data_IF_347579334384
#
_entry.id   IF_347579334384
#
_cell.length_a   1.000
_cell.length_b   1.000
_cell.length_c   1.000
_cell.angle_alpha   90.00
_cell.angle_beta   90.00
_cell.angle_gamma   90.00
#
_symmetry.space_group_name_H-M   'P 1'
#
loop_
_entity.id
_entity.type
_entity.pdbx_description
1 polymer ?
#
# COMPACT_ATOMS: atom_id res chain seq x y z
N UNK A 1 2.97 -2.73 11.75
CA UNK A 1 1.58 -2.95 11.65
C UNK A 1 0.74 -2.12 11.94
N UNK A 2 0.14 -1.24 11.26
CA UNK A 2 -0.61 -0.54 11.56
C UNK A 2 -2.02 -1.03 11.18
N UNK A 3 -3.35 -0.85 12.07
CA UNK A 3 -4.55 -0.71 12.07
C UNK A 3 -5.53 -0.18 12.60
N UNK A 4 -6.20 0.68 11.47
CA UNK A 4 -6.94 1.63 11.38
C UNK A 4 -8.38 1.24 10.64
N UNK A 5 -9.24 1.47 11.35
CA UNK A 5 -10.80 1.79 10.66
C UNK A 5 -11.03 0.52 9.46
N UNK A 6 -10.61 -0.51 10.28
CA UNK A 6 -10.58 -2.10 9.53
C UNK A 6 -9.89 -2.06 7.96
N UNK A 7 -8.56 -1.19 8.52
CA UNK A 7 -7.72 -1.51 7.25
C UNK A 7 -6.52 -2.14 7.92
N UNK A 8 -5.77 -2.88 7.64
CA UNK A 8 -4.44 -3.51 7.99
C UNK A 8 -3.77 -2.94 7.29
N UNK A 9 -2.37 -2.41 7.61
CA UNK A 9 -1.30 -2.38 6.49
C UNK A 9 0.07 -2.77 7.39
N UNK A 10 1.08 -3.42 6.50
CA UNK A 10 1.99 -4.55 7.12
C UNK A 10 3.24 -4.23 6.47
N UNK A 11 4.61 -4.40 5.94
CA UNK A 11 5.61 -4.18 5.42
C UNK A 11 6.12 -6.27 5.48
N UNK A 12 5.99 -6.67 4.33
CA UNK A 12 6.71 -8.49 4.53
C UNK A 12 8.28 -7.88 3.73
N UNK A 13 9.16 -8.44 4.55
CA UNK A 13 10.00 -8.45 4.15
C UNK A 13 11.48 -9.86 3.41
N UNK A 14 11.45 -10.21 1.68
CA UNK A 14 12.04 -11.09 1.58
C UNK A 14 13.04 -11.00 0.85
N UNK A 15 14.46 -11.05 1.87
CA UNK A 15 15.83 -10.71 0.97
C UNK A 15 15.78 -9.18 1.10
N UNK A 16 16.01 -9.03 0.24
CA UNK A 16 16.35 -7.13 0.00
C UNK A 16 14.71 -6.77 -0.47
N UNK A 17 13.74 -7.66 -1.04
CA UNK A 17 12.43 -7.59 -1.37
C UNK A 17 12.06 -6.61 -0.47
N UNK A 18 10.90 -5.33 -0.18
CA UNK A 18 10.23 -5.28 0.62
C UNK A 18 8.86 -4.81 -0.14
N UNK A 19 8.18 -5.45 0.82
CA UNK A 19 6.15 -5.44 0.03
C UNK A 19 5.43 -4.95 1.18
N UNK A 20 4.84 -4.04 0.28
CA UNK A 20 4.12 -2.92 1.53
C UNK A 20 2.53 -4.19 1.31
N UNK A 21 1.81 -4.43 2.13
CA UNK A 21 1.01 -5.18 2.14
C UNK A 21 -0.34 -4.31 3.16
N UNK A 22 -1.22 -3.98 2.19
CA UNK A 22 -2.86 -3.05 2.89
C UNK A 22 -3.85 -3.80 2.35
N UNK A 23 -4.58 -4.27 3.36
CA UNK A 23 -5.72 -4.69 2.91
C UNK A 23 -7.19 -3.58 4.02
N UNK A 24 -7.90 -3.24 2.92
CA UNK A 24 -8.97 -2.74 3.54
C UNK A 24 -10.42 -3.46 3.45
N UNK A 25 -10.46 -3.82 4.70
CA UNK A 25 -11.71 -4.87 5.31
C UNK A 25 -13.00 -4.14 5.03
N UNK A 26 -12.84 -2.84 5.18
CA UNK A 26 -14.23 -2.01 5.17
C UNK A 26 -14.98 -2.05 4.10
N UNK A 27 -16.66 -1.98 3.98
CA UNK A 27 -17.21 -1.49 3.50
C UNK A 27 -17.11 -0.29 2.51
N UNK A 28 -16.39 0.56 2.87
CA UNK A 28 -16.06 2.04 2.54
C UNK A 28 -14.88 1.92 2.01
N UNK A 29 -14.36 3.28 1.00
CA UNK A 29 -12.66 3.37 0.67
C UNK A 29 -12.28 3.92 2.04
N UNK A 30 -10.80 4.01 2.05
CA UNK A 30 -9.97 4.26 3.10
C UNK A 30 -8.87 5.15 2.60
N UNK A 31 -8.65 6.29 3.44
CA UNK A 31 -7.04 6.96 2.55
C UNK A 31 -6.47 6.85 4.22
N UNK A 32 -5.11 6.15 3.62
CA UNK A 32 -3.94 6.32 4.96
C UNK A 32 -2.85 6.88 4.57
N UNK A 33 -2.26 7.43 5.24
CA UNK A 33 -1.17 8.33 5.16
C UNK A 33 -0.07 6.97 4.82
N UNK A 34 1.01 7.29 3.90
CA UNK A 34 2.11 6.44 3.60
C UNK A 34 3.66 7.86 3.64
N UNK A 35 3.66 7.43 4.75
CA UNK A 35 5.43 7.94 4.84
C UNK A 35 6.48 6.88 4.08
N UNK A 36 6.41 6.96 3.12
CA UNK A 36 7.56 6.24 2.13
C UNK A 36 8.96 6.32 3.20
N UNK A 37 9.58 5.72 2.94
CA UNK A 37 10.47 5.30 3.19
C UNK A 37 11.67 5.89 2.38
N UNK A 38 13.04 6.47 2.21
CA UNK A 38 13.59 6.53 1.70
C UNK A 38 13.79 5.17 0.05
N UNK A 39 13.54 4.28 0.69
CA UNK A 39 13.93 2.82 -0.04
C UNK A 39 12.18 2.57 -0.90
N UNK A 40 11.45 3.58 -0.30
CA UNK A 40 10.13 3.50 -1.82
C UNK A 40 9.70 4.85 -2.55
N UNK A 41 10.34 4.65 -4.00
CA UNK A 41 10.39 5.61 -4.64
C UNK A 41 8.49 5.72 -5.26
N UNK A 42 7.94 6.75 -4.66
CA UNK A 42 6.60 7.21 -5.02
C UNK A 42 6.39 7.30 -6.42
N UNK A 43 6.92 7.43 -7.66
CA UNK A 43 7.01 7.32 -8.52
C UNK A 43 7.04 5.68 -9.20
N UNK A 44 7.84 4.90 -8.70
CA UNK A 44 7.60 3.65 -9.04
C UNK A 44 6.58 2.84 -8.37
N UNK A 45 5.71 2.83 -7.64
CA UNK A 45 4.48 2.52 -6.90
C UNK A 45 3.80 1.22 -8.05
N UNK A 46 4.04 0.33 -7.96
CA UNK A 46 3.03 -0.74 -8.46
C UNK A 46 2.29 -2.22 -7.49
N UNK A 47 1.38 -2.01 -7.85
CA UNK A 47 0.38 -3.34 -7.50
C UNK A 47 0.98 -4.51 -8.13
N UNK A 48 1.57 -5.30 -7.06
CA UNK A 48 2.30 -6.79 -7.89
C UNK A 48 1.12 -7.38 -7.97
N UNK A 49 0.00 -7.59 -8.01
CA UNK A 49 -0.61 -8.66 -7.70
C UNK A 49 -1.45 -8.23 -9.23
N UNK A 50 -1.88 -6.93 -9.66
CA UNK A 50 -2.47 -6.47 -10.91
C UNK A 50 -1.90 -6.05 -11.69
N UNK A 51 -0.73 -5.89 -11.46
CA UNK A 51 0.30 -4.73 -12.25
C UNK A 51 -0.35 -2.68 -12.46
N UNK A 52 -1.52 -3.08 -11.71
CA UNK A 52 -1.51 -0.89 -11.84
C UNK A 52 -0.78 -0.78 -11.18
N UNK A 53 -0.61 0.89 -11.54
CA UNK A 53 -0.06 1.60 -10.93
C UNK A 53 -0.31 2.26 -9.98
N UNK A 54 -0.04 2.48 -8.69
CA UNK A 54 -0.18 3.41 -7.68
C UNK A 54 0.17 4.55 -7.46
N UNK A 55 -0.99 5.73 -7.47
CA UNK A 55 -0.72 6.70 -7.32
C UNK A 55 -0.41 7.21 -5.64
N UNK A 56 0.51 7.67 -5.50
CA UNK A 56 0.20 8.52 -4.09
C UNK A 56 -0.06 10.18 -4.30
N UNK A 57 -1.15 10.25 -3.22
CA UNK A 57 -1.22 12.48 -3.41
C UNK A 57 -0.67 12.31 -2.09
N UNK A 58 0.27 13.38 -1.73
CA UNK A 58 0.28 14.50 -0.59
C UNK A 58 0.95 12.99 0.66
N UNK A 59 1.45 12.04 -0.27
CA UNK A 59 2.34 11.38 1.03
C UNK A 59 0.79 10.17 1.30
N UNK A 60 -0.39 10.38 0.76
CA UNK A 60 -1.70 9.11 0.49
C UNK A 60 -1.94 8.50 0.00
N UNK A 61 -2.40 7.31 0.51
CA UNK A 61 -3.40 6.40 -0.62
C UNK A 61 -4.84 5.96 -0.85
N UNK A 62 -5.74 6.29 -1.33
CA UNK A 62 -6.97 5.77 -1.31
C UNK A 62 -7.05 4.54 -1.95
N UNK A 63 -7.30 3.16 -0.60
CA UNK A 63 -7.96 1.88 -1.29
C UNK A 63 -9.50 2.03 -1.52
N UNK A 64 -9.57 1.35 -2.41
CA UNK A 64 -11.19 1.12 -2.38
C UNK A 64 -11.42 -0.05 -1.45
N UNK A 65 -13.14 -0.32 -1.26
CA UNK A 65 -13.55 -0.92 -0.19
C UNK A 65 -13.36 -2.59 -0.72
N UNK A 66 -12.98 -3.29 0.29
CA UNK A 66 -12.57 -4.45 -0.23
C UNK A 66 -11.57 -5.24 -0.39
N UNK A 67 -10.39 -4.04 -1.12
CA UNK A 67 -9.49 -4.57 -1.70
C UNK A 67 -8.03 -4.61 -0.82
N UNK A 68 -7.27 -5.35 -1.55
CA UNK A 68 -6.01 -5.58 -0.99
C UNK A 68 -4.89 -5.25 -1.98
N UNK A 69 -3.91 -4.28 -1.58
CA UNK A 69 -2.90 -3.94 -2.54
C UNK A 69 -1.83 -4.52 -1.78
N UNK A 70 -0.71 -5.08 -2.97
CA UNK A 70 0.57 -5.93 -2.83
C UNK A 70 1.40 -5.02 -3.22
N UNK A 71 2.19 -3.64 -2.47
CA UNK A 71 3.05 -2.34 -3.40
C UNK A 71 4.61 -2.90 -2.93
N UNK A 72 5.24 -2.72 -4.00
CA UNK A 72 6.46 -2.97 -3.80
C UNK A 72 7.26 -2.38 -5.15
N UNK A 73 8.33 -2.44 -5.62
CA UNK A 73 9.29 -1.59 -6.56
C UNK A 73 9.30 -2.55 -7.52
N UNK A 74 9.48 -2.41 -8.95
CA UNK A 74 10.04 -3.41 -10.14
C UNK A 74 11.21 -2.65 -10.83
#
# INVERSE_FOLDING_TARGET
MLRENDCLAFVRAYFEDRILVILNRSKSARTISLDPSPEINESKLKNLLTGEQIALTDGKLTIPPSASLFIGEQ
#
